data_IF_984830852726
#
_entry.id   IF_984830852726
#
_cell.length_a   1.000
_cell.length_b   1.000
_cell.length_c   1.000
_cell.angle_alpha   90.00
_cell.angle_beta   90.00
_cell.angle_gamma   90.00
#
_symmetry.space_group_name_H-M   'P 1'
#
loop_
_entity.id
_entity.type
_entity.pdbx_description
1 polymer ?
#
# COMPACT_ATOMS: atom_id res chain seq x y z
N UNK A 1 4.87 -0.12 -6.98
CA UNK A 1 4.49 -0.63 -8.29
C UNK A 1 3.26 0.29 -9.31
N UNK A 2 3.88 0.05 -10.60
CA UNK A 2 2.65 0.39 -11.12
C UNK A 2 2.00 -0.90 -11.94
N UNK A 3 1.10 -1.04 -11.80
CA UNK A 3 0.38 -2.79 -12.40
C UNK A 3 -0.05 -2.30 -13.71
N UNK A 4 0.42 -3.14 -14.76
CA UNK A 4 0.68 -2.96 -16.82
C UNK A 4 -0.32 -4.50 -16.36
N UNK A 5 -1.23 -4.64 -16.45
CA UNK A 5 -1.88 -6.45 -16.53
C UNK A 5 -1.47 -6.93 -17.71
N UNK A 6 -1.05 -8.17 -18.24
CA UNK A 6 -0.51 -8.55 -19.61
C UNK A 6 -1.91 -9.26 -19.70
N UNK A 7 -2.05 -9.10 -20.93
CA UNK A 7 -3.54 -9.21 -21.74
C UNK A 7 -5.11 -8.72 -21.19
N UNK A 8 -4.62 -7.52 -20.73
CA UNK A 8 -5.42 -6.40 -20.20
C UNK A 8 -5.40 -4.93 -20.24
N UNK A 9 -6.31 -3.82 -20.16
CA UNK A 9 -6.24 -2.85 -19.81
C UNK A 9 -6.04 -1.99 -18.86
N UNK A 10 -5.87 -3.18 -17.68
CA UNK A 10 -6.32 -2.78 -16.14
C UNK A 10 -4.82 -2.06 -16.04
N UNK A 11 -4.54 -1.17 -15.54
CA UNK A 11 -3.53 0.14 -15.40
C UNK A 11 -3.95 0.35 -13.31
N UNK A 12 -3.21 0.53 -13.07
CA UNK A 12 -3.13 0.85 -11.78
C UNK A 12 -1.61 1.29 -10.82
N UNK A 13 -1.54 2.41 -9.87
CA UNK A 13 -0.69 2.58 -8.91
C UNK A 13 -1.06 1.79 -7.79
N UNK A 14 -0.03 1.23 -7.12
CA UNK A 14 -0.02 0.55 -5.99
C UNK A 14 1.07 0.66 -5.21
N UNK A 15 0.95 1.20 -3.71
CA UNK A 15 2.18 1.56 -3.12
C UNK A 15 1.69 0.71 -1.94
N UNK A 16 2.81 0.41 -1.24
CA UNK A 16 2.93 -0.62 0.19
C UNK A 16 4.10 0.62 1.00
N UNK A 17 3.67 0.93 1.97
CA UNK A 17 4.26 1.80 2.80
C UNK A 17 3.82 0.50 4.93
N UNK A 18 5.43 0.07 4.99
CA UNK A 18 5.90 -0.92 5.87
C UNK A 18 6.08 0.19 7.08
N UNK A 19 5.82 -0.09 8.11
CA UNK A 19 6.12 1.19 9.28
C UNK A 19 6.86 0.01 9.77
N UNK A 20 6.07 0.05 11.45
CA UNK A 20 6.52 -0.98 12.19
C UNK A 20 5.90 -1.68 12.80
N UNK A 21 4.47 -1.51 13.37
CA UNK A 21 3.35 -2.50 13.55
C UNK A 21 2.30 -2.82 12.44
N UNK A 22 2.28 -2.11 11.36
CA UNK A 22 1.30 -1.68 10.20
C UNK A 22 2.19 -1.44 9.10
N UNK A 23 1.22 -2.02 7.99
CA UNK A 23 1.47 -2.18 6.23
C UNK A 23 0.35 -0.97 5.39
N UNK A 24 0.75 -0.13 5.17
CA UNK A 24 -0.91 1.10 4.42
C UNK A 24 -0.15 0.56 3.18
N UNK A 25 -1.45 0.21 2.37
CA UNK A 25 -1.78 -0.10 0.87
C UNK A 25 -2.68 0.84 0.52
N UNK A 26 -2.49 1.47 0.09
CA UNK A 26 -2.97 2.45 -1.05
C UNK A 26 -2.41 2.20 -2.70
N UNK A 27 -3.75 2.26 -3.36
CA UNK A 27 -4.23 2.41 -4.47
C UNK A 27 -4.88 3.55 -5.39
N UNK A 28 -4.45 4.08 -6.47
CA UNK A 28 -4.84 4.94 -7.16
C UNK A 28 -5.01 4.48 -8.55
N UNK A 29 -5.96 5.72 -9.01
CA UNK A 29 -5.60 5.18 -11.01
C UNK A 29 -6.26 3.83 -11.83
N UNK A 30 -6.75 3.24 -10.67
CA UNK A 30 -7.68 1.75 -11.31
C UNK A 30 -8.56 2.30 -11.85
N UNK A 31 -7.96 1.63 -13.53
CA UNK A 31 -8.41 2.32 -14.49
C UNK A 31 -8.78 0.83 -15.37
N UNK A 32 -9.80 0.76 -15.60
CA UNK A 32 -10.07 -0.56 -17.35
C UNK A 32 -11.30 -0.10 -17.82
N UNK A 33 -11.00 1.01 -19.09
CA UNK A 33 -12.08 1.28 -20.04
C UNK A 33 -12.82 0.32 -21.30
N UNK A 34 -11.72 -1.08 -21.16
CA UNK A 34 -12.40 -1.72 -21.99
C UNK A 34 -12.49 -3.43 -21.17
N UNK A 35 -12.89 -3.22 -20.20
CA UNK A 35 -13.15 -4.67 -19.27
C UNK A 35 -14.95 -4.99 -20.27
N UNK A 36 -14.31 -6.26 -20.46
CA UNK A 36 -15.74 -6.80 -21.58
C UNK A 36 -15.43 -8.45 -21.46
N UNK A 37 -16.43 -9.33 -21.84
CA UNK A 37 -16.69 -10.64 -21.41
C UNK A 37 -16.77 -10.85 -20.24
N UNK A 38 -16.66 -12.37 -20.19
CA UNK A 38 -17.60 -13.54 -19.00
C UNK A 38 -15.86 -14.11 -17.84
N UNK A 39 -16.06 -13.47 -16.89
CA UNK A 39 -15.16 -14.34 -15.63
C UNK A 39 -15.44 -15.65 -15.87
N UNK A 40 -14.68 -16.59 -14.97
CA UNK A 40 -14.65 -18.05 -15.09
C UNK A 40 -15.95 -18.90 -14.04
N UNK A 41 -16.53 -17.91 -13.28
CA UNK A 41 -18.13 -17.99 -12.86
C UNK A 41 -18.95 -17.67 -13.44
N UNK A 42 -18.58 -17.31 -14.96
CA UNK A 42 -20.30 -16.99 -15.78
C UNK A 42 -20.52 -15.61 -15.48
N UNK A 43 -20.25 -15.00 -14.23
CA UNK A 43 -20.32 -13.47 -14.14
C UNK A 43 -19.38 -12.82 -14.94
N UNK A 44 -20.02 -11.54 -15.29
CA UNK A 44 -19.29 -10.39 -16.60
C UNK A 44 -17.75 -9.74 -15.56
N UNK A 45 -16.78 -9.80 -16.34
CA UNK A 45 -15.63 -9.36 -15.69
C UNK A 45 -15.89 -8.07 -14.97
N UNK A 46 -15.21 -7.96 -13.80
CA UNK A 46 -14.77 -6.81 -12.96
C UNK A 46 -13.58 -6.59 -12.64
N UNK A 47 -12.79 -5.29 -11.88
CA UNK A 47 -11.88 -5.34 -11.47
C UNK A 47 -12.02 -5.25 -10.03
N UNK A 48 -10.72 -5.64 -9.31
CA UNK A 48 -10.77 -6.30 -7.97
C UNK A 48 -9.48 -5.82 -6.89
N UNK A 49 -9.38 -5.51 -5.87
CA UNK A 49 -8.38 -5.31 -5.02
C UNK A 49 -8.51 -6.57 -3.99
N UNK A 50 -8.08 -7.46 -4.46
CA UNK A 50 -8.03 -8.28 -2.92
C UNK A 50 -7.35 -7.84 -1.60
N UNK A 51 -7.55 -7.35 -0.57
CA UNK A 51 -6.79 -7.15 0.67
C UNK A 51 -6.87 -8.16 1.48
N UNK A 52 -7.54 -9.57 1.09
CA UNK A 52 -7.10 -10.80 2.11
C UNK A 52 -7.72 -11.88 1.36
N UNK A 53 -6.76 -12.88 1.13
CA UNK A 53 -7.43 -14.56 0.88
C UNK A 53 -6.92 -15.39 1.67
N UNK A 54 -7.42 -15.72 2.82
CA UNK A 54 -6.70 -16.93 3.63
C UNK A 54 -6.85 -18.08 3.99
N UNK A 55 -6.54 -19.16 3.60
CA UNK A 55 -7.17 -20.48 4.07
C UNK A 55 -7.34 -20.17 5.68
N UNK A 56 -8.49 -20.53 5.85
CA UNK A 56 -8.68 -21.62 7.19
C UNK A 56 -7.72 -22.40 7.82
N UNK A 57 -7.53 -22.15 9.13
CA UNK A 57 -6.70 -23.28 9.83
C UNK A 57 -7.48 -24.07 10.98
N UNK A 58 -8.09 -23.68 11.20
CA UNK A 58 -9.21 -24.27 12.68
C UNK A 58 -10.25 -23.73 12.25
N UNK A 59 -11.42 -24.88 12.62
CA UNK A 59 -13.05 -24.68 12.77
C UNK A 59 -13.05 -23.39 13.47
N UNK A 60 -12.46 -22.95 14.56
CA UNK A 60 -12.75 -22.27 15.23
C UNK A 60 -12.52 -20.59 14.72
N UNK A 61 -11.47 -20.43 13.73
CA UNK A 61 -11.26 -19.00 13.29
C UNK A 61 -12.38 -18.63 11.99
N UNK A 62 -12.46 -17.14 12.35
CA UNK A 62 -13.54 -16.87 11.69
C UNK A 62 -13.06 -15.20 11.14
N UNK A 63 -13.65 -14.53 10.05
CA UNK A 63 -13.73 -13.63 9.60
C UNK A 63 -14.37 -12.16 10.31
N UNK A 64 -14.43 -11.48 11.06
CA UNK A 64 -14.98 -10.68 11.54
C UNK A 64 -15.20 -9.24 11.19
N UNK A 65 -16.13 -8.42 10.44
CA UNK A 65 -16.29 -6.96 9.75
C UNK A 65 -17.04 -6.55 10.54
N UNK A 66 -16.78 -5.34 11.33
CA UNK A 66 -17.59 -4.43 12.22
C UNK A 66 -18.66 -5.45 13.15
N UNK A 67 -18.09 -6.51 14.01
CA UNK A 67 -18.78 -6.84 15.14
C UNK A 67 -19.80 -8.14 14.08
N UNK A 68 -19.45 -8.21 12.80
CA UNK A 68 -20.72 -9.34 12.19
C UNK A 68 -19.46 -10.28 11.36
N UNK A 69 -19.29 -11.37 12.35
CA UNK A 69 -18.83 -12.49 11.23
C UNK A 69 -18.83 -12.47 10.31
N UNK A 70 -18.05 -12.81 9.06
CA UNK A 70 -18.48 -13.59 7.81
C UNK A 70 -18.88 -15.39 7.30
N UNK A 71 -20.03 -15.91 7.37
CA UNK A 71 -20.40 -17.39 7.73
C UNK A 71 -20.92 -17.00 5.70
N UNK A 72 -21.17 -16.80 4.93
CA UNK A 72 -21.47 -16.85 3.63
C UNK A 72 -20.86 -17.20 2.43
N UNK A 73 -20.84 -17.96 1.96
CA UNK A 73 -19.92 -18.03 0.56
C UNK A 73 -20.45 -17.47 -0.13
N UNK A 74 -21.88 -16.92 -0.32
CA UNK A 74 -21.93 -16.04 -1.45
C UNK A 74 -21.48 -14.42 -0.80
N UNK A 75 -20.62 -13.81 -1.54
CA UNK A 75 -20.45 -12.32 -1.11
C UNK A 75 -21.12 -11.46 -0.48
N UNK A 76 -20.69 -10.83 0.42
CA UNK A 76 -21.54 -9.66 1.36
C UNK A 76 -21.03 -8.61 1.10
N UNK A 77 -21.94 -7.22 0.56
CA UNK A 77 -21.42 -6.52 0.49
C UNK A 77 -21.18 -5.98 1.94
N UNK A 78 -20.30 -4.79 2.13
CA UNK A 78 -19.68 -3.90 3.34
C UNK A 78 -19.42 -2.93 2.88
N UNK A 79 -20.31 -1.41 3.36
CA UNK A 79 -20.51 -0.47 3.57
C UNK A 79 -19.80 0.63 4.38
N UNK A 80 -18.57 1.28 4.10
CA UNK A 80 -17.79 2.10 5.18
C UNK A 80 -17.66 1.31 6.17
N UNK A 81 -16.94 -0.06 5.94
CA UNK A 81 -16.42 -0.64 7.16
C UNK A 81 -15.28 -0.10 7.62
N UNK A 82 -15.31 -0.16 9.10
CA UNK A 82 -14.33 0.52 9.89
C UNK A 82 -13.19 -0.57 10.07
N UNK A 83 -13.09 -1.50 10.07
CA UNK A 83 -12.24 -2.72 10.23
C UNK A 83 -12.89 -4.13 10.17
N UNK A 84 -11.69 -4.88 9.85
CA UNK A 84 -11.84 -6.44 9.90
C UNK A 84 -10.77 -7.15 10.44
N UNK A 85 -10.58 -7.89 11.01
CA UNK A 85 -10.16 -9.41 11.48
C UNK A 85 -10.30 -10.87 11.19
N UNK A 86 -9.32 -11.43 11.17
CA UNK A 86 -9.27 -12.67 11.19
C UNK A 86 -8.88 -13.14 12.68
N UNK A 87 -9.96 -13.95 13.04
CA UNK A 87 -9.71 -14.08 14.89
C UNK A 87 -9.14 -15.30 15.25
N UNK A 88 -8.54 -16.03 15.89
CA UNK A 88 -7.83 -17.21 16.00
C UNK A 88 -7.05 -17.59 16.41
N UNK A 89 -6.74 -18.98 17.24
CA UNK A 89 -5.16 -18.81 17.95
C UNK A 89 -4.08 -18.97 17.09
N UNK A 90 -3.90 -18.98 15.70
CA UNK A 90 -2.71 -19.14 14.51
C UNK A 90 -3.56 -18.24 13.82
N UNK A 91 -2.35 -17.23 13.19
CA UNK A 91 -2.99 -16.49 12.27
C UNK A 91 -3.33 -15.15 12.42
N UNK A 92 -3.45 -14.46 13.38
CA UNK A 92 -4.13 -12.97 13.79
C UNK A 92 -3.54 -12.46 12.69
N UNK A 93 -4.71 -11.55 12.62
CA UNK A 93 -4.39 -10.13 11.25
C UNK A 93 -5.25 -9.36 11.66
N UNK A 94 -5.20 -8.06 11.74
CA UNK A 94 -6.26 -6.92 11.38
C UNK A 94 -6.09 -6.44 10.34
N UNK A 95 -7.30 -5.57 9.84
CA UNK A 95 -7.58 -4.68 9.17
C UNK A 95 -8.39 -3.01 9.34
N UNK A 96 -7.67 -2.17 8.79
CA UNK A 96 -9.08 -1.06 9.21
C UNK A 96 -8.73 -0.53 7.99
N UNK A 97 -9.69 0.29 7.29
CA UNK A 97 -9.89 1.34 6.26
C UNK A 97 -10.12 2.43 6.37
N UNK A 98 -9.47 3.18 6.03
CA UNK A 98 -9.12 4.57 6.30
C UNK A 98 -10.06 5.37 4.97
N UNK A 99 -10.78 4.62 4.42
CA UNK A 99 -11.51 5.42 2.76
C UNK A 99 -12.56 4.71 3.19
N UNK A 100 -13.86 5.13 1.90
CA UNK A 100 -14.69 4.92 2.13
C UNK A 100 -15.56 3.87 0.69
N UNK A 101 -14.38 2.98 0.19
CA UNK A 101 -14.52 2.23 -1.15
C UNK A 101 -15.72 0.80 -0.33
N UNK A 102 -16.28 0.37 -0.92
CA UNK A 102 -17.32 -0.56 -1.03
C UNK A 102 -16.38 -1.92 -0.51
N UNK A 103 -16.75 -2.36 0.63
CA UNK A 103 -15.97 -3.75 0.52
C UNK A 103 -16.96 -5.10 0.35
N UNK A 104 -16.47 -6.22 -0.36
CA UNK A 104 -16.66 -7.44 -0.19
C UNK A 104 -16.03 -8.67 0.39
N UNK A 105 -16.92 -9.51 1.36
CA UNK A 105 -16.07 -10.36 2.13
C UNK A 105 -17.33 -11.79 1.79
N UNK A 106 -16.35 -12.96 1.84
CA UNK A 106 -17.20 -14.16 1.73
C UNK A 106 -16.28 -15.21 2.41
N UNK A 107 -16.79 -16.28 2.77
CA UNK A 107 -16.71 -17.79 3.53
C UNK A 107 -16.88 -19.11 2.43
N UNK A 108 -15.37 -19.09 1.63
CA UNK A 108 -15.88 -19.97 0.36
C UNK A 108 -15.06 -21.51 1.08
N UNK A 109 -15.50 -22.27 0.45
CA UNK A 109 -14.92 -23.87 0.49
C UNK A 109 -14.04 -24.21 -0.89
N UNK A 110 -13.09 -24.45 -1.04
CA UNK A 110 -12.75 -24.85 -2.41
C UNK A 110 -12.35 -25.89 -3.04
N UNK A 111 -12.23 -26.40 -3.87
CA UNK A 111 -11.59 -28.49 -3.72
C UNK A 111 -11.14 -28.31 -5.39
N UNK A 112 -9.68 -28.59 -5.31
CA UNK A 112 -8.69 -28.75 -6.00
C UNK A 112 -7.57 -29.94 -6.08
N UNK A 113 -6.72 -30.06 -6.46
CA UNK A 113 -6.36 -31.15 -6.64
C UNK A 113 -4.73 -30.20 -7.23
N UNK A 114 -3.36 -31.38 -6.99
CA UNK A 114 -2.09 -30.85 -7.72
C UNK A 114 -2.20 -30.61 -9.01
N UNK A 115 -3.34 -31.92 -9.47
CA UNK A 115 -3.14 -32.07 -11.04
C UNK A 115 -3.51 -30.83 -11.63
N UNK A 116 -4.75 -29.80 -11.53
CA UNK A 116 -5.21 -28.59 -11.63
C UNK A 116 -4.42 -27.97 -11.81
N UNK A 117 -3.29 -27.64 -11.51
CA UNK A 117 -2.22 -26.38 -11.47
C UNK A 117 -0.55 -27.12 -12.08
N UNK A 118 -0.46 -28.66 -12.01
CA UNK A 118 0.42 -29.02 -12.42
C UNK A 118 0.24 -30.80 -12.89
N UNK A 119 -0.56 -30.56 -14.42
CA UNK A 119 -0.89 -31.62 -15.13
C UNK A 119 0.19 -32.83 -15.33
N UNK A 120 1.70 -32.64 -14.86
CA UNK A 120 2.72 -33.41 -15.60
C UNK A 120 3.13 -34.11 -14.50
N UNK A 121 3.16 -33.80 -13.50
CA UNK A 121 3.61 -34.41 -12.06
C UNK A 121 2.40 -33.82 -10.84
N UNK A 122 1.64 -33.31 -10.71
CA UNK A 122 0.22 -33.55 -9.21
C UNK A 122 -0.41 -34.38 -9.55
N UNK A 123 -0.54 -34.76 -7.75
CA UNK A 123 -1.52 -35.77 -7.85
C UNK A 123 -2.67 -35.94 -8.11
N UNK A 124 -3.88 -36.30 -8.10
CA UNK A 124 -5.15 -36.44 -8.86
C UNK A 124 -6.21 -36.78 -7.30
N UNK A 125 -5.85 -36.86 -6.24
CA UNK A 125 -6.10 -36.87 -4.73
C UNK A 125 -6.91 -35.24 -4.68
N UNK A 126 -8.23 -35.15 -4.69
CA UNK A 126 -9.18 -33.81 -4.05
C UNK A 126 -8.87 -33.34 -2.82
N UNK A 127 -8.48 -32.67 -2.47
CA UNK A 127 -8.39 -31.71 -1.18
C UNK A 127 -9.59 -30.37 -1.08
N UNK A 128 -9.96 -30.28 0.15
CA UNK A 128 -11.37 -29.16 -0.10
C UNK A 128 -10.83 -28.44 0.99
N UNK A 129 -10.54 -27.02 1.38
CA UNK A 129 -10.31 -26.00 1.70
C UNK A 129 -10.87 -25.01 1.78
N UNK A 130 -11.30 -24.27 3.36
CA UNK A 130 -12.41 -23.20 3.29
C UNK A 130 -10.85 -21.75 3.58
N UNK A 131 -11.57 -20.81 3.04
CA UNK A 131 -10.78 -19.43 2.57
C UNK A 131 -11.75 -18.50 3.48
N UNK A 132 -11.16 -17.39 3.69
CA UNK A 132 -12.06 -15.84 4.12
C UNK A 132 -11.24 -15.19 2.86
N UNK A 133 -12.02 -14.81 2.12
CA UNK A 133 -11.92 -13.44 1.40
C UNK A 133 -12.58 -12.34 1.80
N UNK A 134 -11.73 -11.05 1.23
CA UNK A 134 -12.11 -9.47 1.68
C UNK A 134 -11.30 -9.05 0.59
N UNK A 135 -11.95 -7.90 -0.88
CA UNK A 135 -11.69 -7.60 -1.60
C UNK A 135 -12.44 -6.25 -1.57
N UNK A 136 -11.72 -5.04 -2.37
CA UNK A 136 -12.92 -4.27 -3.35
C UNK A 136 -12.66 -4.09 -4.58
N UNK A 137 -14.50 -4.32 -4.93
CA UNK A 137 -14.96 -4.48 -5.80
C UNK A 137 -15.43 -3.07 -6.87
N UNK A 138 -14.06 -2.33 -7.69
CA UNK A 138 -13.88 -1.62 -8.75
C UNK A 138 -14.90 -1.81 -9.88
N UNK A 139 -15.41 -2.41 -10.06
CA UNK A 139 -16.80 -3.01 -10.94
C UNK A 139 -16.05 -3.33 -12.21
N UNK A 140 -16.93 -2.55 -13.21
CA UNK A 140 -16.56 -3.56 -14.69
C UNK A 140 -15.43 -2.71 -15.72
N UNK A 141 -15.87 -0.82 -15.21
CA UNK A 141 -15.58 0.30 -16.20
C UNK A 141 -14.71 1.33 -14.71
N UNK A 142 -13.97 0.89 -14.25
CA UNK A 142 -13.11 1.40 -13.33
C UNK A 142 -12.42 2.77 -13.72
N UNK A 143 -12.34 3.70 -13.97
CA UNK A 143 -12.17 5.34 -13.81
C UNK A 143 -11.34 6.35 -13.02
N UNK A 144 -10.19 6.02 -12.90
CA UNK A 144 -9.38 6.81 -11.91
C UNK A 144 -9.95 6.06 -10.34
N UNK A 145 -10.21 4.84 -10.35
CA UNK A 145 -10.67 4.05 -9.03
C UNK A 145 -9.56 4.34 -7.88
N UNK A 146 -9.71 4.14 -6.42
CA UNK A 146 -8.84 3.96 -5.65
C UNK A 146 -8.98 3.01 -4.74
N UNK A 147 -8.18 3.01 -3.65
CA UNK A 147 -8.61 2.09 -2.19
C UNK A 147 -7.51 2.73 -1.97
N UNK A 148 -7.92 2.36 0.36
CA UNK A 148 -6.89 2.52 0.96
C UNK A 148 -7.51 1.14 2.12
N UNK A 149 -6.20 0.57 2.61
CA UNK A 149 -6.57 -0.26 3.68
C UNK A 149 -5.16 0.05 4.27
N UNK A 150 -4.89 -0.32 5.74
CA UNK A 150 -4.10 -1.13 6.90
C UNK A 150 -4.19 -2.23 7.07
N UNK A 151 -2.91 -3.13 7.29
CA UNK A 151 -2.85 -4.25 7.46
C UNK A 151 -1.90 -4.64 8.98
N UNK A 152 -2.72 -5.07 9.93
CA UNK A 152 -2.13 -5.21 11.20
C UNK A 152 -1.51 -6.51 11.63
N UNK A 153 -0.48 -7.03 11.83
CA UNK A 153 -0.08 -8.55 11.57
C UNK A 153 0.06 -8.64 12.87
N UNK A 154 -0.60 -9.94 13.40
CA UNK A 154 -0.75 -10.57 14.64
C UNK A 154 -1.28 -9.43 15.74
N UNK A 155 -2.13 -8.47 15.36
CA UNK A 155 -2.84 -7.37 16.13
C UNK A 155 -4.09 -8.49 16.65
N UNK A 156 -4.43 -8.13 17.80
CA UNK A 156 -5.49 -9.06 18.63
C UNK A 156 -7.25 -7.99 18.31
N UNK A 157 -8.22 -8.54 18.19
CA UNK A 157 -9.68 -8.02 18.24
C UNK A 157 -9.29 -6.51 18.73
N UNK A 158 -8.87 -6.61 19.98
CA UNK A 158 -8.63 -5.20 20.38
C UNK A 158 -8.33 -4.06 20.56
N UNK A 159 -6.84 -4.48 19.86
CA UNK A 159 -6.14 -3.67 19.24
C UNK A 159 -6.34 -3.33 17.99
N UNK A 160 -6.97 -4.02 16.77
CA UNK A 160 -7.76 -4.02 15.85
C UNK A 160 -8.80 -2.63 15.40
N UNK A 161 -9.60 -2.63 16.74
CA UNK A 161 -10.87 -1.83 17.09
C UNK A 161 -9.93 -0.32 17.49
N UNK A 162 -8.94 -0.25 18.44
CA UNK A 162 -7.91 0.59 19.12
C UNK A 162 -7.64 1.37 17.93
N UNK A 163 -6.84 1.03 17.21
CA UNK A 163 -5.95 1.29 15.84
C UNK A 163 -7.01 1.94 15.04
N UNK A 164 -8.44 1.10 14.99
CA UNK A 164 -9.76 1.76 13.89
C UNK A 164 -10.01 2.99 14.27
N UNK A 165 -10.34 3.42 15.47
CA UNK A 165 -11.43 4.14 16.64
C UNK A 165 -9.63 5.43 16.49
N UNK A 166 -8.45 5.55 16.61
CA UNK A 166 -7.55 6.28 16.40
C UNK A 166 -6.35 5.58 15.96
N UNK A 167 -5.94 5.99 14.64
CA UNK A 167 -4.97 5.28 13.75
C UNK A 167 -4.03 5.92 13.48
N UNK A 168 -2.53 5.07 14.05
CA UNK A 168 -1.46 5.85 13.98
C UNK A 168 -0.64 6.16 12.73
N UNK A 169 -1.66 6.36 11.92
CA UNK A 169 -0.99 6.80 10.47
C UNK A 169 -2.61 7.74 9.94
N UNK A 170 -1.86 8.42 8.85
CA UNK A 170 -2.27 9.28 8.22
C UNK A 170 -2.27 9.14 6.46
N UNK A 171 -2.96 9.09 5.78
CA UNK A 171 -3.10 9.17 4.48
C UNK A 171 -3.16 10.62 3.75
N UNK A 172 -2.06 10.79 3.70
CA UNK A 172 -1.51 12.30 2.82
C UNK A 172 -1.57 12.63 1.31
N UNK A 173 -1.53 11.49 0.36
CA UNK A 173 -2.23 11.45 -1.11
C UNK A 173 -2.22 10.18 -1.17
N UNK A 174 -3.38 10.17 -2.13
CA UNK A 174 -3.36 8.83 -3.01
C UNK A 174 -3.97 9.51 -4.47
N UNK A 175 -3.43 9.70 -5.14
CA UNK A 175 -3.66 9.87 -6.44
C UNK A 175 -2.66 9.71 -7.73
N UNK A 176 -2.55 9.54 -8.68
CA UNK A 176 -2.22 9.39 -10.03
C UNK A 176 -0.38 10.02 -9.96
N UNK A 177 -0.59 10.66 -9.35
CA UNK A 177 1.05 11.58 -9.37
C UNK A 177 1.29 11.16 -8.02
N UNK A 178 1.30 11.08 -6.61
CA UNK A 178 1.63 10.67 -5.72
C UNK A 178 1.21 9.97 -4.95
N UNK A 179 1.47 9.16 -4.19
CA UNK A 179 1.40 8.62 -3.56
C UNK A 179 1.87 8.18 -1.63
N UNK A 180 0.55 8.90 -0.42
CA UNK A 180 1.88 9.62 0.47
C UNK A 180 1.17 9.23 1.87
N UNK A 181 1.61 8.67 2.50
CA UNK A 181 1.38 8.08 4.08
C UNK A 181 2.39 9.07 5.18
N UNK A 182 1.81 9.16 6.30
CA UNK A 182 2.74 9.68 7.18
C UNK A 182 2.03 8.73 8.32
N UNK A 183 3.39 8.07 9.22
CA UNK A 183 3.20 7.49 10.59
C UNK A 183 3.27 8.64 11.70
N UNK A 184 2.42 8.89 12.35
CA UNK A 184 2.39 9.77 13.59
C UNK A 184 2.81 9.84 14.51
N UNK A 185 3.42 8.48 15.25
CA UNK A 185 4.48 8.67 16.24
C UNK A 185 5.99 8.65 16.39
N UNK A 186 5.82 8.49 14.89
CA UNK A 186 7.38 8.48 14.78
C UNK A 186 7.46 9.45 13.92
N UNK A 187 6.20 10.38 13.42
CA UNK A 187 7.10 11.83 12.09
C UNK A 187 7.33 10.98 11.06
N UNK A 188 7.05 9.83 10.61
CA UNK A 188 7.71 9.03 9.57
C UNK A 188 6.85 9.61 8.56
N UNK A 189 7.16 10.25 7.05
CA UNK A 189 6.63 10.12 5.54
C UNK A 189 6.64 9.66 4.89
N UNK A 190 6.38 8.52 4.29
CA UNK A 190 6.32 7.45 2.88
C UNK A 190 6.04 8.53 1.56
N UNK A 191 6.73 8.65 0.84
CA UNK A 191 5.90 8.97 -0.35
C UNK A 191 6.71 8.38 -1.56
N UNK A 192 5.78 8.28 -2.46
CA UNK A 192 5.80 7.68 -4.26
C UNK A 192 5.21 8.50 -4.76
N UNK A 193 6.42 8.86 -5.94
CA UNK A 193 5.85 10.12 -6.85
C UNK A 193 6.23 9.52 -7.85
N UNK A 194 5.45 9.44 -9.20
CA UNK A 194 4.65 8.70 -10.05
C UNK A 194 5.04 9.01 -10.97
N UNK A 195 5.41 10.53 -11.35
CA UNK A 195 5.86 10.96 -12.46
C UNK A 195 6.69 12.04 -12.71
N UNK A 196 7.35 12.00 -13.80
CA UNK A 196 8.41 12.69 -13.93
C UNK A 196 8.38 14.32 -13.88
N UNK A 197 8.01 14.42 -13.33
CA UNK A 197 7.34 16.18 -12.81
C UNK A 197 7.46 16.75 -10.67
N UNK A 198 7.63 17.96 -10.86
CA UNK A 198 7.82 18.30 -9.51
C UNK A 198 6.03 18.09 -8.75
N UNK A 199 6.14 17.46 -7.32
CA UNK A 199 4.79 17.28 -6.90
C UNK A 199 5.34 17.26 -5.44
N UNK A 200 4.36 17.66 -4.70
CA UNK A 200 4.48 18.34 -3.48
C UNK A 200 3.29 17.54 -2.15
N UNK A 201 3.63 16.89 -1.57
CA UNK A 201 3.15 16.11 -0.59
C UNK A 201 3.26 17.31 0.64
N UNK A 202 2.05 17.61 1.48
CA UNK A 202 1.86 18.20 2.72
C UNK A 202 0.84 17.40 3.49
N UNK A 203 1.92 17.95 5.07
CA UNK A 203 1.36 17.49 6.08
C UNK A 203 0.90 18.89 7.00
N UNK A 204 -0.73 18.60 7.22
CA UNK A 204 -1.24 19.88 8.17
C UNK A 204 -1.84 20.78 7.47
N UNK A 205 -1.69 20.48 6.20
CA UNK A 205 -1.96 21.57 5.09
C UNK A 205 -0.97 22.65 4.37
N UNK A 206 0.24 22.01 5.37
CA UNK A 206 1.80 22.88 4.69
C UNK A 206 2.24 22.12 3.50
N UNK A 207 2.65 22.75 3.10
CA UNK A 207 4.13 21.83 1.86
C UNK A 207 5.15 21.39 3.11
N UNK A 208 5.59 20.07 2.68
CA UNK A 208 6.71 19.36 3.71
C UNK A 208 7.65 18.79 2.80
N UNK A 209 7.10 17.91 1.53
CA UNK A 209 8.20 16.95 0.75
C UNK A 209 7.82 17.03 -0.32
N UNK A 210 9.03 18.06 -1.10
CA UNK A 210 8.94 17.65 -2.99
C UNK A 210 10.19 17.18 -3.46
N UNK A 211 9.47 16.74 -4.62
CA UNK A 211 10.50 15.77 -5.74
C UNK A 211 10.53 15.81 -6.49
N UNK A 212 11.30 16.23 -7.54
CA UNK A 212 10.99 16.94 -8.91
C UNK A 212 10.81 15.64 -10.30
N UNK A 213 10.91 14.11 -9.59
CA UNK A 213 10.97 13.25 -10.77
C UNK A 213 10.03 12.12 -9.75
N UNK A 214 10.24 11.06 -10.78
CA UNK A 214 9.91 9.82 -10.71
C UNK A 214 10.63 8.72 -9.14
N UNK A 215 10.45 9.01 -8.01
CA UNK A 215 10.94 8.46 -6.57
C UNK A 215 9.79 7.81 -5.21
N UNK A 216 11.03 7.53 -5.14
CA UNK A 216 10.61 6.68 -3.32
C UNK A 216 11.18 7.61 -2.75
N UNK A 217 10.70 7.85 -1.90
CA UNK A 217 11.12 9.04 -0.66
C UNK A 217 10.38 9.32 0.75
N UNK A 218 11.19 8.33 1.92
CA UNK A 218 10.90 8.42 3.21
C UNK A 218 12.18 9.15 4.39
N UNK A 219 11.23 9.92 4.90
CA UNK A 219 11.53 11.00 6.30
C UNK A 219 11.70 10.42 7.10
N UNK A 220 12.11 10.58 8.25
CA UNK A 220 11.74 10.28 10.05
C UNK A 220 12.47 11.67 10.62
N UNK A 221 11.37 11.99 11.27
CA UNK A 221 11.81 13.15 12.12
C UNK A 221 11.42 13.21 13.48
N UNK A 222 12.65 14.03 14.58
CA UNK A 222 12.89 14.31 15.63
C UNK A 222 13.20 15.63 15.87
N UNK A 223 13.07 16.05 17.65
CA UNK A 223 13.05 16.87 18.06
C UNK A 223 14.66 17.77 17.46
N UNK A 224 15.61 16.45 17.21
CA UNK A 224 17.30 17.49 16.91
C UNK A 224 17.24 17.17 15.51
N UNK A 225 16.66 16.70 14.75
CA UNK A 225 16.63 16.65 13.28
C UNK A 225 15.85 15.46 12.59
N UNK A 226 15.80 15.72 11.28
CA UNK A 226 15.46 14.66 10.45
C UNK A 226 16.12 13.39 9.22
N UNK A 227 16.17 12.41 8.77
CA UNK A 227 16.68 11.59 8.36
C UNK A 227 15.76 11.78 6.65
N UNK A 228 16.46 11.66 5.72
CA UNK A 228 16.01 11.23 4.08
C UNK A 228 16.21 10.11 3.83
N UNK A 229 15.59 9.24 3.02
CA UNK A 229 16.12 8.08 2.35
C UNK A 229 15.73 8.25 0.97
N UNK A 230 16.12 8.05 -0.07
CA UNK A 230 16.04 8.85 -1.92
C UNK A 230 16.09 7.71 -2.38
N UNK A 231 14.63 6.92 -3.60
CA UNK A 231 15.35 6.07 -4.08
C UNK A 231 14.92 6.39 -5.77
N UNK A 232 15.44 5.60 -6.30
CA UNK A 232 15.20 6.04 -8.15
C UNK A 232 14.60 4.30 -8.22
N UNK A 233 13.21 4.05 -8.57
CA UNK A 233 12.58 2.70 -8.33
C UNK A 233 13.01 1.98 -10.03
N UNK A 234 12.60 3.32 -10.97
CA UNK A 234 12.71 3.13 -12.49
C UNK A 234 14.11 2.44 -12.71
N UNK A 235 15.16 2.58 -12.31
CA UNK A 235 16.47 2.28 -12.70
C UNK A 235 17.19 2.80 -14.20
N UNK A 236 16.13 3.72 -14.37
CA UNK A 236 15.95 4.14 -15.64
C UNK A 236 16.87 5.28 -15.96
N UNK A 237 17.10 6.25 -14.52
CA UNK A 237 17.44 7.55 -14.53
C UNK A 237 18.47 7.85 -14.42
N UNK A 238 19.10 9.05 -15.58
CA UNK A 238 20.47 9.26 -15.18
C UNK A 238 20.23 10.70 -15.00
N UNK A 239 21.04 11.17 -14.47
CA UNK A 239 21.29 11.88 -13.41
C UNK A 239 20.90 12.45 -11.82
N UNK A 240 20.57 13.91 -11.97
CA UNK A 240 19.70 13.65 -10.43
C UNK A 240 17.93 14.02 -10.18
N UNK A 241 17.96 13.38 -9.26
CA UNK A 241 16.65 13.71 -8.36
C UNK A 241 16.86 14.86 -7.52
N UNK A 242 16.09 16.39 -7.24
CA UNK A 242 15.98 17.15 -6.51
C UNK A 242 15.11 16.79 -5.80
N UNK A 243 15.76 16.71 -4.39
CA UNK A 243 14.62 16.39 -3.57
C UNK A 243 14.03 17.78 -2.34
N UNK A 244 13.30 18.03 -1.97
CA UNK A 244 13.29 19.70 -0.95
C UNK A 244 12.34 18.74 0.72
N UNK A 245 13.00 19.26 1.23
CA UNK A 245 12.06 19.11 2.17
C UNK A 245 12.12 20.62 3.30
N UNK A 246 11.02 20.98 3.47
CA UNK A 246 10.28 22.45 4.39
C UNK A 246 10.38 22.38 5.71
N UNK A 247 11.86 22.03 6.45
CA UNK A 247 12.34 22.32 7.39
C UNK A 247 13.95 22.79 7.26
N UNK A 248 14.60 23.52 8.19
CA UNK A 248 15.84 24.20 7.93
C UNK A 248 16.51 23.50 8.52
N UNK A 249 17.44 23.11 8.44
CA UNK A 249 19.34 22.55 9.22
C UNK A 249 19.92 22.85 9.22
N UNK A 250 20.67 23.10 10.45
CA UNK A 250 22.26 23.81 10.82
C UNK A 250 23.29 23.10 9.87
N UNK A 251 23.10 21.57 9.77
CA UNK A 251 24.19 20.70 9.33
C UNK A 251 23.61 19.48 8.71
N UNK A 252 24.31 19.12 7.58
CA UNK A 252 24.41 17.84 7.11
C UNK A 252 25.26 16.96 8.46
N UNK A 253 24.67 15.57 9.02
CA UNK A 253 25.05 15.11 9.80
C UNK A 253 25.84 13.51 8.92
N UNK A 254 25.11 13.25 8.03
CA UNK A 254 25.69 11.99 6.98
C UNK A 254 25.05 11.80 5.96
N UNK A 255 25.85 11.78 4.81
CA UNK A 255 26.00 11.81 3.60
C UNK A 255 26.02 10.11 2.40
N UNK A 256 24.83 9.70 1.99
CA UNK A 256 25.35 9.00 0.94
C UNK A 256 26.23 9.50 -0.16
N UNK A 257 27.11 8.68 -0.51
CA UNK A 257 27.95 8.91 -1.77
C UNK A 257 26.65 9.17 -3.33
N UNK A 258 27.33 10.60 -3.81
CA UNK A 258 25.80 10.48 -4.39
C UNK A 258 24.97 11.75 -4.60
N UNK A 259 24.73 11.75 -2.90
CA UNK A 259 23.81 13.30 -2.29
C UNK A 259 24.89 14.62 -1.98
N UNK A 260 24.52 15.81 -2.81
CA UNK A 260 24.84 16.33 -2.48
C UNK A 260 23.85 17.66 -1.93
N UNK A 261 24.24 18.55 -1.01
CA UNK A 261 23.33 19.39 -0.55
C UNK A 261 23.66 20.39 -1.03
N UNK A 262 22.09 21.20 -1.40
CA UNK A 262 22.13 22.51 -2.14
C UNK A 262 22.21 23.60 -1.51
N UNK A 263 21.41 22.98 -0.48
CA UNK A 263 20.45 24.37 0.33
C UNK A 263 19.70 23.70 1.64
N UNK A 264 20.40 24.68 3.27
CA UNK A 264 19.95 23.99 3.97
C UNK A 264 18.99 24.63 4.93
N UNK A 265 18.90 26.14 5.08
CA UNK A 265 17.44 27.18 5.05
C UNK A 265 17.36 27.67 3.63
N UNK A 266 16.51 28.12 3.80
CA UNK A 266 15.27 27.94 4.64
C UNK A 266 14.56 26.41 4.79
N UNK A 267 14.66 26.24 4.09
CA UNK A 267 14.15 24.20 3.08
C UNK A 267 15.68 23.83 3.13
N UNK A 268 15.58 22.70 3.45
CA UNK A 268 16.83 21.33 2.77
C UNK A 268 16.48 21.22 1.69
N UNK A 269 17.49 21.56 0.80
CA UNK A 269 17.57 20.83 -0.71
C UNK A 269 18.79 19.81 -0.68
N UNK A 270 18.27 18.71 -1.86
CA UNK A 270 18.89 17.76 -2.08
C UNK A 270 19.52 17.86 -3.68
N UNK A 271 20.27 17.29 -4.23
CA UNK A 271 20.61 16.67 -5.33
C UNK A 271 21.18 15.04 -5.05
N UNK A 272 20.29 14.07 -5.42
CA UNK A 272 20.88 12.80 -5.74
C UNK A 272 21.18 12.28 -6.95
N UNK A 273 22.02 11.77 -7.16
CA UNK A 273 22.99 11.21 -8.54
C UNK A 273 22.31 9.79 -8.48
N UNK A 274 21.13 9.74 -9.31
CA UNK A 274 20.63 7.97 -8.87
C UNK A 274 21.17 7.32 -10.35
N UNK A 275 22.48 8.03 -11.11
CA UNK A 275 22.86 7.04 -12.58
C UNK A 275 23.53 6.35 -12.45
N UNK A 276 23.26 4.86 -12.58
CA UNK A 276 23.59 3.80 -11.93
C UNK A 276 23.07 2.76 -10.96
N UNK A 277 22.55 3.33 -10.65
CA UNK A 277 22.52 3.30 -8.77
C UNK A 277 21.64 1.91 -8.90
N UNK A 278 20.67 1.61 -10.03
CA UNK A 278 19.85 0.11 -9.80
C UNK A 278 18.86 0.22 -8.42
N UNK A 279 18.54 0.99 -8.26
CA UNK A 279 17.11 0.92 -6.96
C UNK A 279 17.67 1.11 -5.85
N UNK A 280 18.89 1.76 -5.76
CA UNK A 280 19.47 1.47 -4.22
C UNK A 280 19.26 2.84 -4.13
N UNK A 281 19.09 2.80 -2.39
CA UNK A 281 18.82 3.71 -1.50
C UNK A 281 19.87 4.76 -1.74
N UNK A 282 19.80 5.68 -1.46
CA UNK A 282 20.48 7.23 -0.43
C UNK A 282 20.00 7.76 -0.07
N UNK A 283 21.16 7.80 1.83
CA UNK A 283 20.89 8.00 3.15
C UNK A 283 21.02 10.02 2.72
N UNK A 284 20.47 10.20 4.04
CA UNK A 284 20.88 11.67 4.46
C UNK A 284 20.29 11.95 5.57
N UNK A 285 21.64 12.49 6.73
CA UNK A 285 20.70 13.13 8.04
C UNK A 285 20.83 14.15 8.01
N UNK A 286 20.20 15.36 8.83
CA UNK A 286 20.66 16.60 9.18
C UNK A 286 19.97 17.01 10.59
N UNK A 287 20.91 17.85 11.25
CA UNK A 287 20.55 18.48 12.54
C UNK A 287 19.83 19.79 12.33
N UNK A 288 18.67 19.76 12.84
CA UNK A 288 18.23 21.13 13.42
C UNK A 288 19.48 22.42 14.26
#
# INVERSE_FOLDING_TARGET
MVLDAALSNLVANKAWFTFDDEVVALGSGVTDPGLSGTGWDGTALHAETIVEDRRMDAASQALVVDDKPITSASATSLTNPAWAQITGTTGQVGYTFPGAEPLRAAKTTNTGSWFDVNAKNGTTTRRTDTYFALWVDHGRTPVDATYSYVILPGSTLAETKAYAASPDTSVLSNTTAVSAVRENTRNAVGAIFWRDAAATVSVGGKAFLTSSARSVVMTEESSTGIRVAVTDPTQARTGTIRVEVARGAAAAVSLSAGVRVVRLTPTIVLDVDVTGARGKEFDAAFRY
#
